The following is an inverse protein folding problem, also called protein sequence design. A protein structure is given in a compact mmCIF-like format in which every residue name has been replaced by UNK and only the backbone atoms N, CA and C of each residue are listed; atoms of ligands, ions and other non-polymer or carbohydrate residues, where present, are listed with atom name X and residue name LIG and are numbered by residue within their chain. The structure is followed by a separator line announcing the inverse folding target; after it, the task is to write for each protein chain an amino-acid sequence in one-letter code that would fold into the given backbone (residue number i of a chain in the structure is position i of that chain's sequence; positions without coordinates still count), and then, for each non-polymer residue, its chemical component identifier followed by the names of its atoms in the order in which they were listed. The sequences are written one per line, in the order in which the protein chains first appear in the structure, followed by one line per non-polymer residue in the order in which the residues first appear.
data_IF_429478246795
#
_entry.id   IF_429478246795
#
_cell.length_a   1.000
_cell.length_b   1.000
_cell.length_c   1.000
_cell.angle_alpha   90.00
_cell.angle_beta   90.00
_cell.angle_gamma   90.00
#
_symmetry.space_group_name_H-M   'P 1'
#
loop_
_entity.id
_entity.type
_entity.pdbx_description
1 polymer ?
#
# COMPACT_ATOMS: atom_id res chain seq x y z
N UNK A 1 4.25 63.04 0.81
CA UNK A 1 3.09 62.04 1.09
C UNK A 1 2.56 61.26 -0.33
N UNK A 2 2.96 60.22 -0.08
CA UNK A 2 2.68 59.28 0.93
C UNK A 2 3.28 57.76 0.38
N UNK A 3 4.26 57.83 0.81
CA UNK A 3 5.09 56.22 0.17
C UNK A 3 4.66 55.33 1.54
N UNK A 4 4.38 55.55 2.44
CA UNK A 4 3.36 55.12 3.17
C UNK A 4 2.42 54.00 3.11
N UNK A 5 1.79 53.95 2.02
CA UNK A 5 0.93 53.17 1.29
C UNK A 5 1.12 51.76 0.98
N UNK A 6 2.39 51.72 0.39
CA UNK A 6 2.96 50.72 -0.31
C UNK A 6 3.40 49.55 0.62
N UNK A 7 4.00 49.86 1.86
CA UNK A 7 4.49 49.20 2.94
C UNK A 7 3.15 48.30 3.84
N UNK A 8 2.31 49.03 3.68
CA UNK A 8 1.60 48.53 4.26
C UNK A 8 0.62 46.98 3.86
N UNK A 9 0.61 47.20 2.44
CA UNK A 9 0.24 45.55 2.00
C UNK A 9 0.97 44.38 1.66
N UNK A 10 2.62 44.54 1.82
CA UNK A 10 3.60 43.83 1.72
C UNK A 10 3.29 43.21 3.28
N UNK A 11 3.76 43.83 4.78
CA UNK A 11 3.46 43.45 5.62
C UNK A 11 2.75 42.78 6.10
N UNK A 12 1.55 42.95 5.35
CA UNK A 12 -0.30 42.34 5.28
C UNK A 12 -0.45 40.94 4.86
N UNK A 13 0.57 40.62 3.45
CA UNK A 13 0.23 39.53 3.03
C UNK A 13 1.51 38.73 3.51
N UNK A 14 2.16 39.12 4.51
CA UNK A 14 3.68 37.78 4.70
C UNK A 14 2.71 37.35 6.39
N UNK A 15 1.40 38.37 6.67
CA UNK A 15 1.39 37.74 8.28
C UNK A 15 -0.19 36.84 7.66
N UNK A 16 -0.55 36.52 6.91
CA UNK A 16 -1.85 35.68 6.32
C UNK A 16 -1.22 34.90 5.18
N UNK A 17 0.67 34.73 5.47
CA UNK A 17 1.09 34.15 4.50
C UNK A 17 0.87 31.96 5.10
N UNK A 18 0.25 31.28 4.76
CA UNK A 18 0.43 29.90 4.79
C UNK A 18 -0.34 28.96 6.08
N UNK A 19 -1.37 29.11 6.79
CA UNK A 19 -1.82 28.00 7.28
C UNK A 19 -2.60 27.17 6.85
N UNK A 20 -1.46 26.26 5.81
CA UNK A 20 -1.63 25.30 5.74
C UNK A 20 -1.87 24.31 6.88
N UNK A 21 -3.15 24.05 7.22
CA UNK A 21 -3.38 23.42 8.20
C UNK A 21 -2.74 21.81 7.93
N UNK A 22 -1.71 22.00 8.16
CA UNK A 22 -0.94 20.47 8.13
C UNK A 22 -2.24 19.23 8.59
N UNK A 23 -2.76 18.34 7.94
CA UNK A 23 -3.72 17.44 8.31
C UNK A 23 -2.69 16.76 9.06
N UNK A 24 -3.65 16.49 10.52
CA UNK A 24 -3.60 15.43 11.64
C UNK A 24 -2.24 14.29 11.49
N UNK A 25 -0.99 14.30 11.88
CA UNK A 25 -0.64 12.92 11.33
C UNK A 25 -1.43 11.79 11.27
N UNK A 26 -2.31 11.12 12.22
CA UNK A 26 -3.00 9.84 12.34
C UNK A 26 -4.17 9.92 10.67
N UNK A 27 -4.20 10.58 9.63
CA UNK A 27 -4.86 11.31 8.95
C UNK A 27 -4.23 11.11 7.58
N UNK A 28 -2.80 11.46 7.93
CA UNK A 28 -2.18 11.01 6.94
C UNK A 28 -1.08 9.93 6.56
N UNK A 29 -0.92 9.03 7.61
CA UNK A 29 -0.44 7.75 7.84
C UNK A 29 -1.78 6.81 7.51
N UNK A 30 -3.10 7.54 7.41
CA UNK A 30 -4.41 6.42 6.43
C UNK A 30 -4.12 6.56 5.76
N UNK A 31 -4.01 7.67 4.84
CA UNK A 31 -3.60 8.14 3.14
C UNK A 31 -2.32 7.35 3.01
N UNK A 32 -1.33 7.44 3.30
CA UNK A 32 -0.27 6.75 3.04
C UNK A 32 -0.44 5.25 2.99
N UNK A 33 -1.25 4.96 4.04
CA UNK A 33 -1.18 3.03 3.73
C UNK A 33 -2.33 2.78 2.62
N UNK A 34 -3.31 3.05 2.19
CA UNK A 34 -3.97 3.46 1.21
C UNK A 34 -3.02 3.30 -0.17
N UNK A 35 -2.26 4.77 0.10
CA UNK A 35 -1.14 4.62 -1.63
C UNK A 35 -0.72 3.52 -1.34
N UNK A 36 0.01 2.97 -0.20
CA UNK A 36 0.86 1.88 -0.55
C UNK A 36 0.18 0.53 -0.95
N UNK A 37 -0.98 0.24 -0.04
CA UNK A 37 -1.56 -0.73 -0.79
C UNK A 37 -1.83 -0.63 -2.19
N UNK A 38 -2.49 0.50 -3.27
CA UNK A 38 -2.65 0.57 -4.50
C UNK A 38 -0.79 0.38 -5.25
N UNK A 39 -0.10 1.42 -4.55
CA UNK A 39 1.51 0.82 -5.21
C UNK A 39 1.55 -0.36 -5.67
N UNK A 40 1.22 -1.56 -4.13
CA UNK A 40 1.50 -2.92 -3.91
C UNK A 40 0.74 -3.26 -5.30
N UNK A 41 -0.52 -3.40 -5.22
CA UNK A 41 -1.53 -3.86 -6.44
C UNK A 41 -1.00 -3.18 -8.21
N UNK A 42 -0.59 -1.87 -8.23
CA UNK A 42 -0.23 -1.70 -9.20
C UNK A 42 0.69 -2.55 -9.91
N UNK A 43 2.05 -2.44 -8.53
CA UNK A 43 3.48 -3.74 -9.12
C UNK A 43 3.04 -4.43 -9.06
N UNK A 44 2.37 -5.29 -8.82
CA UNK A 44 2.15 -6.63 -8.73
C UNK A 44 1.48 -6.56 -10.05
N UNK A 45 0.21 -5.78 -10.96
CA UNK A 45 -0.02 -6.26 -12.17
C UNK A 45 0.80 -5.66 -13.06
N UNK A 46 1.18 -4.91 -12.94
CA UNK A 46 2.27 -4.63 -13.94
C UNK A 46 3.86 -5.20 -14.50
N UNK A 47 4.39 -5.83 -13.28
CA UNK A 47 5.27 -6.67 -12.81
C UNK A 47 5.23 -8.46 -13.36
N UNK A 48 4.07 -8.57 -13.19
CA UNK A 48 3.01 -9.85 -14.24
C UNK A 48 3.16 -10.04 -15.24
N UNK A 49 2.49 -8.57 -15.75
CA UNK A 49 2.12 -8.21 -17.42
C UNK A 49 3.87 -8.51 -18.13
N UNK A 50 3.66 -9.12 -19.34
CA UNK A 50 4.63 -9.44 -20.22
C UNK A 50 4.75 -8.36 -21.19
N UNK A 51 3.75 -7.11 -21.40
CA UNK A 51 3.91 -6.15 -21.92
C UNK A 51 4.43 -4.98 -21.28
N UNK A 52 4.83 -5.21 -20.13
CA UNK A 52 5.03 -3.82 -18.76
C UNK A 52 6.16 -2.89 -19.39
N UNK A 53 6.95 -2.97 -20.74
CA UNK A 53 7.98 -2.13 -20.81
C UNK A 53 7.23 -1.36 -22.20
N UNK A 54 6.82 -1.86 -22.63
CA UNK A 54 5.58 -1.34 -23.60
C UNK A 54 4.63 -1.10 -23.44
N UNK A 55 3.79 -1.31 -22.23
CA UNK A 55 3.08 -0.04 -21.37
C UNK A 55 3.44 1.15 -21.05
N UNK A 56 4.63 0.87 -20.29
CA UNK A 56 5.17 1.92 -19.30
C UNK A 56 5.20 3.33 -20.64
N UNK A 57 5.53 2.90 -21.96
CA UNK A 57 5.81 4.21 -22.83
C UNK A 57 4.35 4.85 -23.50
N UNK A 58 2.97 3.69 -23.29
CA UNK A 58 1.99 4.41 -23.54
C UNK A 58 0.99 5.00 -21.97
N UNK A 59 1.45 4.45 -20.80
CA UNK A 59 0.80 5.26 -19.79
C UNK A 59 1.52 5.20 -18.46
N UNK A 60 2.06 6.54 -17.57
CA UNK A 60 2.79 6.62 -16.86
C UNK A 60 2.51 5.73 -15.66
N UNK A 61 1.34 4.74 -15.78
CA UNK A 61 0.72 4.24 -14.38
C UNK A 61 1.00 2.56 -14.98
N UNK A 62 1.52 2.18 -15.75
CA UNK A 62 2.39 1.29 -16.51
C UNK A 62 4.14 1.23 -15.93
N UNK A 63 4.50 2.64 -15.53
CA UNK A 63 5.74 2.67 -15.15
C UNK A 63 5.75 2.19 -13.71
N UNK A 64 5.28 1.93 -12.78
CA UNK A 64 5.61 1.17 -11.78
C UNK A 64 6.63 0.11 -11.38
N UNK A 65 7.23 0.12 -11.17
CA UNK A 65 8.21 -0.90 -11.18
C UNK A 65 8.32 -1.97 -9.89
N UNK A 66 9.09 -2.91 -9.68
CA UNK A 66 8.84 -4.13 -8.38
C UNK A 66 8.82 -3.46 -7.31
N UNK A 67 10.16 -2.18 -6.97
CA UNK A 67 9.94 -1.77 -5.94
C UNK A 67 9.40 -0.78 -5.52
N UNK A 68 7.86 -0.48 -6.14
CA UNK A 68 6.48 0.14 -5.79
C UNK A 68 5.75 -0.81 -4.76
N UNK A 69 6.09 -2.28 -4.89
CA UNK A 69 5.57 -3.21 -4.09
C UNK A 69 6.42 -2.97 -2.57
N UNK A 70 7.73 -3.12 -2.88
CA UNK A 70 8.40 -2.94 -1.96
C UNK A 70 8.23 -1.74 -0.69
N UNK A 71 8.36 -0.84 -1.47
CA UNK A 71 8.49 0.66 -0.67
C UNK A 71 6.75 0.66 0.05
N UNK A 72 6.47 -0.04 -0.55
CA UNK A 72 4.58 0.09 -0.30
C UNK A 72 4.32 -0.49 0.76
N UNK A 73 4.94 -1.84 0.77
CA UNK A 73 4.83 -2.63 1.90
C UNK A 73 5.63 -2.10 3.34
N UNK A 74 6.96 -2.03 2.99
CA UNK A 74 7.85 -0.79 4.04
C UNK A 74 7.40 0.22 3.93
N UNK A 75 6.62 0.82 3.63
CA UNK A 75 5.39 1.87 4.03
C UNK A 75 4.36 1.69 5.32
N UNK A 76 3.80 0.38 5.14
CA UNK A 76 2.65 -0.48 6.04
C UNK A 76 3.34 -0.91 7.37
N UNK A 77 4.44 -1.66 7.18
CA UNK A 77 5.34 -2.38 8.07
C UNK A 77 5.78 -1.48 8.81
N UNK A 78 6.46 -0.27 8.02
CA UNK A 78 7.17 0.62 9.12
C UNK A 78 5.95 1.82 9.97
N UNK A 79 4.49 1.65 9.46
CA UNK A 79 4.07 2.75 9.60
C UNK A 79 3.74 2.53 11.44
N UNK A 80 3.64 4.02 11.62
CA UNK A 80 3.35 4.06 13.20
C UNK A 80 1.65 4.21 13.95
N UNK A 81 0.99 4.08 12.66
CA UNK A 81 -0.63 3.74 12.80
C UNK A 81 -1.11 2.87 13.24
N UNK A 82 -1.81 2.81 14.55
CA UNK A 82 -2.58 1.86 14.73
C UNK A 82 -3.06 0.53 14.17
N UNK A 83 -3.59 1.63 12.73
CA UNK A 83 -4.43 0.72 11.71
C UNK A 83 -3.60 0.03 11.00
N UNK A 84 -2.19 0.23 11.06
CA UNK A 84 -0.72 -0.68 10.07
C UNK A 84 -0.84 -2.29 10.23
N UNK A 85 -0.90 -2.82 11.54
CA UNK A 85 -1.07 -4.32 11.66
C UNK A 85 -2.24 -5.02 11.10
N UNK A 86 -3.39 -4.24 11.04
CA UNK A 86 -4.73 -4.64 10.23
C UNK A 86 -4.27 -4.82 8.67
N UNK A 87 -4.17 -3.50 7.90
CA UNK A 87 -3.49 -3.52 6.90
C UNK A 87 -2.73 -4.48 6.36
N UNK A 88 -1.40 -4.51 6.96
CA UNK A 88 -0.68 -5.39 6.64
C UNK A 88 -0.84 -7.20 6.69
N UNK A 89 -1.68 -7.47 7.49
CA UNK A 89 -2.60 -8.42 7.37
C UNK A 89 -3.42 -8.97 6.34
N UNK A 90 -3.93 -7.57 5.93
CA UNK A 90 -5.37 -8.01 4.95
C UNK A 90 -4.22 -7.66 3.29
N UNK A 91 -3.08 -7.45 3.46
CA UNK A 91 -2.09 -7.75 1.94
C UNK A 91 -2.41 -9.27 1.63
N UNK A 92 -2.64 -10.21 3.03
CA UNK A 92 -3.04 -11.54 2.04
C UNK A 92 -3.88 -12.15 1.04
N UNK A 93 -4.60 -10.98 0.89
CA UNK A 93 -5.79 -10.75 -0.37
C UNK A 93 -4.47 -11.03 -1.32
N UNK A 94 -3.30 -10.35 -1.46
CA UNK A 94 -2.48 -10.14 -3.19
C UNK A 94 -1.64 -11.36 -2.79
N UNK A 95 -1.35 -12.32 -4.29
CA UNK A 95 -0.62 -13.22 -4.35
C UNK A 95 0.88 -12.50 -4.89
N UNK A 96 1.48 -12.38 -3.84
CA UNK A 96 2.76 -12.22 -3.92
C UNK A 96 4.04 -12.69 -4.65
N UNK A 97 5.31 -12.17 -5.38
CA UNK A 97 6.44 -13.01 -5.58
C UNK A 97 7.13 -13.28 -4.45
N UNK A 98 8.12 -14.31 -4.68
CA UNK A 98 9.07 -15.00 -4.01
C UNK A 98 9.77 -13.86 -3.16
N UNK A 99 10.49 -12.54 -3.15
CA UNK A 99 10.92 -11.68 -2.47
C UNK A 99 10.30 -10.81 -1.50
N UNK A 100 9.26 -10.34 -2.07
CA UNK A 100 7.95 -9.47 -1.90
C UNK A 100 7.48 -10.74 -0.46
N UNK A 101 7.01 -11.70 -0.76
CA UNK A 101 6.80 -12.61 0.29
C UNK A 101 7.59 -12.49 1.41
N UNK A 102 9.01 -12.45 1.64
CA UNK A 102 9.57 -12.68 2.63
C UNK A 102 9.56 -11.49 3.35
N UNK A 103 9.64 -10.07 2.46
CA UNK A 103 9.85 -9.22 3.57
C UNK A 103 8.19 -9.20 4.04
N UNK A 104 7.19 -9.10 3.39
CA UNK A 104 5.98 -9.59 4.34
C UNK A 104 5.84 -9.92 5.57
N UNK A 105 6.24 -11.42 5.46
CA UNK A 105 6.65 -12.43 6.96
C UNK A 105 7.22 -11.31 7.65
N UNK A 106 8.43 -11.03 6.96
CA UNK A 106 9.44 -10.35 8.08
C UNK A 106 8.53 -9.18 8.73
N UNK A 107 7.55 -8.05 8.14
CA UNK A 107 6.62 -7.31 8.69
C UNK A 107 5.73 -7.81 9.26
N UNK A 108 5.00 -9.00 9.13
CA UNK A 108 4.21 -9.62 10.42
C UNK A 108 4.79 -9.96 11.38
N UNK A 109 5.93 -10.51 11.29
CA UNK A 109 6.84 -11.15 12.81
C UNK A 109 7.01 -9.77 13.52
N UNK A 110 7.27 -8.79 13.00
CA UNK A 110 7.94 -7.58 14.29
C UNK A 110 6.65 -7.16 14.62
N UNK A 111 5.28 -6.73 13.96
CA UNK A 111 4.74 -6.20 14.52
C UNK A 111 4.25 -7.31 15.39
N UNK A 112 4.21 -8.57 15.46
CA UNK A 112 3.81 -9.07 17.31
C UNK A 112 2.18 -9.47 17.17
N UNK A 113 2.26 -9.32 18.22
CA UNK A 113 1.00 -9.06 19.01
C UNK A 113 -0.05 -8.26 18.14
N UNK A 114 0.14 -7.23 17.89
CA UNK A 114 -0.90 -6.58 17.28
C UNK A 114 -1.52 -7.19 15.81
N UNK A 115 -0.63 -8.22 14.93
CA UNK A 115 -0.93 -8.91 13.79
C UNK A 115 -1.87 -10.33 14.41
N UNK A 116 -0.88 -10.74 15.66
CA UNK A 116 -1.72 -11.62 16.12
C UNK A 116 -3.48 -11.71 16.34
N UNK A 117 -3.62 -10.12 16.95
CA UNK A 117 -4.49 -9.86 17.00
C UNK A 117 -5.67 -9.56 16.31
N UNK A 118 -5.06 -8.69 15.33
CA UNK A 118 -5.95 -8.20 14.13
C UNK A 118 -6.64 -9.29 12.99
N UNK A 119 -5.44 -10.56 12.94
CA UNK A 119 -5.71 -11.68 11.73
C UNK A 119 -6.67 -12.65 12.14
N UNK A 120 -7.52 -12.77 12.87
CA UNK A 120 -8.36 -13.69 13.36
C UNK A 120 -9.60 -12.73 12.90
N UNK A 121 -9.67 -11.48 13.37
CA UNK A 121 -10.90 -10.85 12.49
C UNK A 121 -10.83 -10.51 11.02
N UNK A 122 -10.24 -11.06 10.62
CA UNK A 122 -10.51 -10.90 9.11
C UNK A 122 -10.88 -11.99 8.07
N UNK A 123 -12.14 -11.59 7.31
CA UNK A 123 -12.68 -12.46 6.74
C UNK A 123 -12.42 -12.56 5.07
N UNK A 124 -12.09 -14.08 4.92
CA UNK A 124 -11.15 -14.59 4.11
C UNK A 124 -11.76 -14.42 2.46
N UNK A 125 -12.89 -14.44 2.22
CA UNK A 125 -13.93 -14.53 1.24
C UNK A 125 -14.53 -12.74 1.32
N UNK A 126 -14.26 -12.02 2.13
CA UNK A 126 -13.99 -10.59 1.68
C UNK A 126 -12.72 -10.08 1.44
N UNK A 127 -12.07 -10.62 1.29
CA UNK A 127 -10.68 -10.29 0.99
C UNK A 127 -10.37 -10.56 -0.51
N UNK A 128 -10.66 -11.79 -0.57
CA UNK A 128 -10.52 -12.22 -1.72
C UNK A 128 -11.39 -11.26 -2.78
N UNK A 129 -12.52 -10.76 -2.46
CA UNK A 129 -13.69 -10.46 -2.93
C UNK A 129 -13.07 -8.88 -3.61
N UNK A 130 -12.24 -8.20 -2.37
CA UNK A 130 -11.84 -7.05 -2.86
C UNK A 130 -10.73 -7.09 -3.40
N UNK A 131 -9.98 -7.72 -3.38
CA UNK A 131 -9.03 -8.03 -4.49
C UNK A 131 -9.33 -7.74 -5.82
N UNK A 132 -10.82 -9.10 -6.01
CA UNK A 132 -10.87 -9.03 -7.12
C UNK A 132 -11.91 -7.54 -7.99
N UNK A 133 -12.19 -6.50 -6.61
CA UNK A 133 -12.73 -5.21 -7.05
C UNK A 133 -11.48 -4.54 -7.16
N UNK A 134 -10.48 -4.57 -6.71
CA UNK A 134 -9.69 -3.63 -6.66
C UNK A 134 -8.91 -3.98 -8.26
N UNK A 135 -8.13 -4.78 -8.43
CA UNK A 135 -7.91 -5.65 -9.75
C UNK A 135 -8.78 -5.06 -10.71
N UNK A 136 -10.32 -5.17 -10.89
CA UNK A 136 -10.70 -4.59 -12.10
C UNK A 136 -10.80 -3.14 -11.86
N UNK A 137 -10.82 -2.61 -10.85
CA UNK A 137 -10.28 -1.20 -10.51
C UNK A 137 -9.46 -0.81 -11.28
N UNK A 138 -8.46 -1.26 -11.41
CA UNK A 138 -7.08 -1.25 -11.54
C UNK A 138 -7.23 -0.57 -12.99
N UNK A 139 -7.63 -2.46 -13.88
CA UNK A 139 -7.81 -2.16 -15.35
C UNK A 139 -8.46 -1.38 -15.58
N UNK A 140 -9.89 -0.50 -15.30
CA UNK A 140 -10.23 0.25 -15.69
C UNK A 140 -9.42 1.63 -15.99
N UNK A 141 -8.97 1.98 -14.53
CA UNK A 141 -8.03 2.88 -14.59
C UNK A 141 -6.79 3.23 -15.60
N UNK A 142 -6.55 1.83 -16.04
CA UNK A 142 -5.35 1.65 -16.92
C UNK A 142 -5.96 2.49 -18.42
N UNK A 143 -6.89 2.31 -18.94
CA UNK A 143 -7.83 2.80 -19.53
C UNK A 143 -7.45 2.18 -21.11
N UNK A 144 -6.84 2.43 -22.18
CA UNK A 144 -6.50 1.70 -22.90
C UNK A 144 -5.56 0.10 -23.04
N UNK A 145 -4.38 0.62 -22.00
CA UNK A 145 -3.28 -0.21 -21.44
C UNK A 145 -4.22 -1.50 -21.18
N UNK A 146 -3.63 -2.44 -22.00
CA UNK A 146 -4.32 -3.60 -21.75
C UNK A 146 -2.75 -5.01 -20.83
N UNK A 147 -3.50 -4.83 -19.44
CA UNK A 147 -2.52 -5.78 -18.61
C UNK A 147 -2.88 -7.41 -18.72
N UNK A 148 -2.15 -8.33 -19.68
CA UNK A 148 -2.53 -9.59 -20.03
C UNK A 148 -2.54 -10.23 -18.52
N UNK A 149 -2.95 -9.79 -17.05
CA UNK A 149 -3.08 -10.41 -16.01
C UNK A 149 -3.77 -11.22 -15.93
N UNK A 150 -4.12 -12.71 -15.24
CA UNK A 150 -5.54 -13.16 -15.06
C UNK A 150 -5.60 -13.09 -13.50
N UNK A 151 -6.49 -12.82 -13.16
CA UNK A 151 -6.77 -12.43 -11.78
C UNK A 151 -6.16 -13.29 -10.35
N UNK A 152 -6.36 -14.12 -11.02
CA UNK A 152 -5.61 -15.48 -10.08
C UNK A 152 -3.92 -15.35 -9.93
N UNK A 153 -3.46 -14.69 -10.77
CA UNK A 153 -2.05 -14.89 -10.72
C UNK A 153 -1.66 -13.15 -9.72
N UNK A 154 -2.93 -11.95 -9.47
CA UNK A 154 -2.35 -11.05 -8.45
C UNK A 154 -3.55 -11.59 -7.00
N UNK A 155 -4.48 -12.30 -7.26
CA UNK A 155 -5.67 -12.54 -5.76
C UNK A 155 -5.46 -13.83 -5.61
N UNK A 156 -5.18 -14.13 -4.12
CA UNK A 156 -5.42 -14.82 -3.36
C UNK A 156 -6.69 -15.35 -3.63
N UNK A 157 -6.98 -17.21 -3.46
CA UNK A 157 -7.91 -18.10 -3.30
C UNK A 157 -8.08 -17.21 -1.72
N UNK A 158 -9.48 -18.17 -1.49
CA UNK A 158 -10.56 -17.99 -0.26
C UNK A 158 -9.56 -19.19 0.59
N UNK A 159 -8.80 -19.73 0.14
CA UNK A 159 -8.50 -21.06 0.85
C UNK A 159 -6.77 -20.79 1.25
N UNK A 160 -6.18 -19.99 -0.04
CA UNK A 160 -4.67 -19.55 0.64
C UNK A 160 -4.74 -18.47 1.41
N UNK A 161 -5.79 -17.32 1.76
CA UNK A 161 -5.96 -16.11 2.26
C UNK A 161 -6.14 -17.01 3.50
N UNK A 162 -6.97 -18.03 3.75
CA UNK A 162 -7.27 -18.40 5.22
C UNK A 162 -5.74 -19.39 5.57
N UNK A 163 -5.09 -19.51 4.81
CA UNK A 163 -3.52 -20.24 5.31
C UNK A 163 -2.84 -19.04 5.51
N UNK A 164 -2.53 -17.61 4.92
CA UNK A 164 -1.81 -17.09 5.01
C UNK A 164 -1.86 -16.01 6.82
N UNK A 165 -3.36 -16.47 6.69
CA UNK A 165 -3.84 -15.58 8.69
C UNK A 165 -3.04 -16.06 9.10
N UNK A 166 -3.76 -17.95 8.86
CA UNK A 166 -3.20 -19.20 9.87
C UNK A 166 -1.45 -18.54 10.44
N UNK A 167 -0.85 -18.98 9.20
CA UNK A 167 0.62 -18.32 9.52
C UNK A 167 0.83 -16.81 9.90
N UNK A 168 0.09 -15.62 9.23
CA UNK A 168 0.22 -14.74 10.14
C UNK A 168 0.59 -14.79 12.07
N UNK A 169 -0.52 -15.29 12.49
CA UNK A 169 -0.78 -15.41 13.90
C UNK A 169 0.50 -16.51 14.09
N UNK A 170 1.00 -17.45 13.57
CA UNK A 170 2.06 -18.22 13.79
C UNK A 170 3.49 -17.83 13.65
N UNK A 171 3.46 -16.39 12.81
CA UNK A 171 4.91 -15.86 12.53
C UNK A 171 4.97 -14.64 13.66
N UNK A 172 3.64 -14.35 14.03
CA UNK A 172 3.36 -12.74 15.10
C UNK A 172 3.64 -13.33 16.25
N UNK A 173 3.24 -14.70 16.66
CA UNK A 173 3.84 -15.31 18.08
C UNK A 173 4.45 -16.04 18.53
N UNK A 174 5.73 -16.25 17.30
CA UNK A 174 6.98 -16.57 17.47
C UNK A 174 8.14 -16.08 17.56
N UNK A 175 7.82 -14.75 17.33
CA UNK A 175 8.82 -13.36 17.12
C UNK A 175 9.69 -14.14 15.88
N UNK A 176 10.30 -12.99 15.35
CA UNK A 176 10.96 -13.34 13.86
C UNK A 176 12.23 -12.01 14.50
N UNK A 177 13.54 -12.51 14.10
CA UNK A 177 14.58 -11.99 13.76
C UNK A 177 14.88 -12.08 12.27
N UNK A 178 14.04 -11.10 11.73
CA UNK A 178 14.46 -10.87 10.25
C UNK A 178 15.54 -9.97 10.33
N UNK A 179 16.66 -10.21 10.12
CA UNK A 179 17.99 -9.63 10.15
C UNK A 179 17.66 -7.90 9.23
N UNK A 180 17.33 -7.20 9.87
CA UNK A 180 17.27 -5.74 9.64
C UNK A 180 17.67 -5.12 8.28
N UNK A 181 16.81 -4.47 7.21
CA UNK A 181 17.25 -3.33 6.53
C UNK A 181 17.97 -2.83 7.10
#
# INVERSE_FOLDING_TARGET
MNTTAQISCLVLCVLLGSSVSARPLSERLAADIEMAEHSILASLVVHKSSESKSLCSQTPYACAGADGAELGLALIGGSRSAAAPRHLVELSRFRMDGALSEDYKCYLAAHGNSVAQAAPKLDAKKLAGQCMSEFAAFKRRAGAAKFDVAPENICNSVADIQRSLREAVRLANAGGECDGF
#
